data_IF_187450846681
#
_entry.id   IF_187450846681
#
_cell.length_a   1.000
_cell.length_b   1.000
_cell.length_c   1.000
_cell.angle_alpha   90.00
_cell.angle_beta   90.00
_cell.angle_gamma   90.00
#
_symmetry.space_group_name_H-M   'P 1'
#
loop_
_entity.id
_entity.type
_entity.pdbx_description
1 polymer ?
#
# COMPACT_ATOMS: atom_id res chain seq x y z
N UNK A 1 -7.83 -74.73 26.63
CA UNK A 1 -8.49 -73.66 26.23
C UNK A 1 -8.58 -72.61 26.37
N UNK A 2 -8.68 -72.24 27.61
CA UNK A 2 -8.59 -70.79 28.64
C UNK A 2 -7.52 -70.09 28.11
N UNK A 3 -6.05 -70.15 28.26
CA UNK A 3 -5.15 -70.00 27.70
C UNK A 3 -5.32 -69.10 25.76
N UNK A 4 -5.77 -70.08 25.26
CA UNK A 4 -6.18 -70.05 23.74
C UNK A 4 -7.19 -68.81 23.61
N UNK A 5 -8.12 -68.46 23.93
CA UNK A 5 -9.14 -68.19 24.39
C UNK A 5 -9.14 -66.17 25.00
N UNK A 6 -8.08 -66.26 25.67
CA UNK A 6 -7.17 -65.10 25.84
C UNK A 6 -6.14 -64.73 25.00
N UNK A 7 -5.20 -65.33 24.42
CA UNK A 7 -4.43 -64.70 23.51
C UNK A 7 -5.19 -63.89 22.16
N UNK A 8 -6.70 -64.54 21.66
CA UNK A 8 -7.49 -64.50 20.77
C UNK A 8 -7.68 -62.78 21.08
N UNK A 9 -8.40 -62.90 22.32
CA UNK A 9 -8.87 -61.62 23.40
C UNK A 9 -8.10 -60.56 23.13
N UNK A 10 -6.69 -60.77 23.11
CA UNK A 10 -5.69 -59.82 23.03
C UNK A 10 -5.60 -59.21 22.20
N UNK A 11 -5.26 -60.38 20.79
CA UNK A 11 -4.77 -60.15 19.41
C UNK A 11 -5.87 -59.45 18.83
N UNK A 12 -7.22 -59.59 19.04
CA UNK A 12 -8.59 -58.42 18.60
C UNK A 12 -8.54 -57.28 18.90
N UNK A 13 -8.28 -57.18 20.68
CA UNK A 13 -8.00 -55.62 21.15
C UNK A 13 -7.52 -54.97 20.22
N UNK A 14 -6.00 -55.33 20.12
CA UNK A 14 -4.51 -54.85 19.50
C UNK A 14 -5.17 -54.29 18.26
N UNK A 15 -5.71 -55.35 17.56
CA UNK A 15 -6.60 -54.91 16.27
C UNK A 15 -7.08 -53.81 16.06
N UNK A 16 -8.36 -53.61 16.81
CA UNK A 16 -9.11 -52.58 17.60
C UNK A 16 -9.25 -51.11 17.71
N UNK A 17 -7.53 -51.69 18.59
CA UNK A 17 -6.96 -50.30 19.00
C UNK A 17 -6.30 -49.42 18.22
N UNK A 18 -5.13 -50.70 16.92
CA UNK A 18 -5.33 -49.45 15.65
C UNK A 18 -6.18 -49.02 14.45
N UNK A 19 -7.09 -49.94 14.72
CA UNK A 19 -8.05 -49.78 13.94
C UNK A 19 -8.91 -47.81 14.46
N UNK A 20 -9.23 -47.99 15.56
CA UNK A 20 -9.77 -46.56 15.98
C UNK A 20 -8.60 -45.72 16.33
N UNK A 21 -7.28 -45.69 16.34
CA UNK A 21 -6.41 -44.83 15.69
C UNK A 21 -6.03 -44.67 14.80
N UNK A 22 -6.27 -44.89 13.69
CA UNK A 22 -5.75 -44.96 12.48
C UNK A 22 -7.28 -43.98 12.14
N UNK A 23 -8.52 -44.17 12.26
CA UNK A 23 -9.84 -43.68 11.59
C UNK A 23 -9.59 -42.08 13.07
N UNK A 24 -8.99 -42.34 14.03
CA UNK A 24 -8.72 -40.59 14.62
C UNK A 24 -8.31 -40.14 13.98
N UNK A 25 -6.63 -40.55 13.72
CA UNK A 25 -5.49 -39.54 12.76
C UNK A 25 -6.51 -39.01 11.81
N UNK A 26 -7.36 -39.88 10.93
CA UNK A 26 -7.71 -39.59 9.92
C UNK A 26 -8.27 -38.50 10.10
N UNK A 27 -9.54 -38.33 10.99
CA UNK A 27 -10.60 -37.23 11.54
C UNK A 27 -9.62 -36.18 11.89
N UNK A 28 -8.75 -35.75 12.60
CA UNK A 28 -7.98 -35.36 13.19
C UNK A 28 -7.06 -34.30 12.26
N UNK A 29 -6.65 -34.95 10.91
CA UNK A 29 -5.97 -34.48 9.85
C UNK A 29 -7.07 -33.53 9.13
N UNK A 30 -8.58 -34.70 8.69
CA UNK A 30 -9.50 -33.71 8.18
C UNK A 30 -9.98 -32.03 9.03
N UNK A 31 -10.04 -32.93 10.68
CA UNK A 31 -9.88 -31.38 11.37
C UNK A 31 -9.20 -29.81 11.00
N UNK A 32 -7.72 -30.67 10.94
CA UNK A 32 -6.79 -29.71 10.59
C UNK A 32 -7.10 -28.98 9.51
N UNK A 33 -6.98 -29.50 8.23
CA UNK A 33 -7.79 -29.12 6.79
C UNK A 33 -8.27 -28.09 6.97
N UNK A 34 -9.75 -28.80 7.57
CA UNK A 34 -10.80 -27.93 7.39
C UNK A 34 -10.44 -26.31 8.28
N UNK A 35 -9.60 -26.25 9.96
CA UNK A 35 -9.31 -25.42 10.16
C UNK A 35 -8.41 -24.17 10.00
N UNK A 36 -7.39 -24.85 9.04
CA UNK A 36 -6.84 -24.19 8.01
C UNK A 36 -7.10 -23.31 7.38
N UNK A 37 -8.56 -23.94 5.84
CA UNK A 37 -8.54 -23.68 5.22
C UNK A 37 -9.92 -22.33 5.77
N UNK A 38 -10.35 -22.72 7.00
CA UNK A 38 -11.10 -21.94 7.62
C UNK A 38 -9.88 -20.20 8.08
N UNK A 39 -8.96 -20.72 8.75
CA UNK A 39 -8.18 -19.48 8.69
C UNK A 39 -8.21 -18.63 8.07
N UNK A 40 -7.50 -19.27 7.05
CA UNK A 40 -7.17 -18.62 4.98
C UNK A 40 -8.30 -18.06 4.98
N UNK A 41 -9.94 -18.40 4.95
CA UNK A 41 -10.76 -17.51 4.49
C UNK A 41 -11.21 -16.45 5.57
N UNK A 42 -10.68 -16.28 6.96
CA UNK A 42 -10.59 -15.59 7.67
C UNK A 42 -9.69 -14.38 7.38
N UNK A 43 -8.79 -14.60 7.28
CA UNK A 43 -7.53 -13.98 7.14
C UNK A 43 -7.87 -12.93 5.77
N UNK A 44 -8.51 -13.67 4.63
CA UNK A 44 -8.79 -12.83 3.16
C UNK A 44 -10.07 -12.23 3.76
N UNK A 45 -11.00 -12.32 4.56
CA UNK A 45 -12.15 -11.09 4.78
C UNK A 45 -11.59 -10.18 6.11
N UNK A 46 -10.89 -10.29 7.09
CA UNK A 46 -10.21 -9.14 7.54
C UNK A 46 -9.30 -8.41 6.48
N UNK A 47 -8.83 -8.65 5.96
CA UNK A 47 -7.79 -7.76 4.86
C UNK A 47 -8.75 -7.21 3.77
N UNK A 48 -9.94 -7.24 3.82
CA UNK A 48 -10.76 -7.38 2.80
C UNK A 48 -11.66 -5.91 3.41
N UNK A 49 -11.98 -6.14 4.63
CA UNK A 49 -12.97 -5.20 5.32
C UNK A 49 -12.02 -4.55 5.88
N UNK A 50 -10.61 -4.48 5.84
CA UNK A 50 -9.47 -3.63 6.30
C UNK A 50 -9.26 -2.46 5.29
N UNK A 51 -9.29 -3.31 3.76
CA UNK A 51 -9.10 -2.00 2.84
C UNK A 51 -10.66 -1.40 2.30
N UNK A 52 -11.77 -2.35 3.04
CA UNK A 52 -13.01 -1.24 2.50
C UNK A 52 -13.07 -0.19 4.02
N UNK A 53 -12.53 -0.26 5.00
CA UNK A 53 -13.02 0.92 6.33
C UNK A 53 -11.46 1.84 5.81
N UNK A 54 -10.64 1.77 4.99
CA UNK A 54 -9.81 2.79 4.63
C UNK A 54 -10.08 3.64 3.54
N UNK A 55 -11.32 3.20 3.35
CA UNK A 55 -11.82 4.52 2.23
C UNK A 55 -12.05 5.74 2.29
N UNK A 56 -11.75 6.40 3.82
CA UNK A 56 -11.65 7.68 4.25
C UNK A 56 -10.36 8.08 3.92
N UNK A 57 -9.47 7.33 3.35
CA UNK A 57 -7.99 7.97 2.99
C UNK A 57 -7.97 7.46 1.82
N UNK A 58 -8.47 6.95 1.22
CA UNK A 58 -8.07 6.54 -0.18
C UNK A 58 -9.50 6.20 -1.14
N UNK A 59 -9.84 7.27 -2.23
CA UNK A 59 -11.25 7.45 -3.17
C UNK A 59 -11.21 6.03 -3.98
N UNK A 60 -12.15 5.24 -3.30
CA UNK A 60 -13.01 3.79 -3.82
C UNK A 60 -13.89 3.94 -4.61
N UNK A 61 -13.68 3.65 -6.24
CA UNK A 61 -15.03 3.62 -7.25
C UNK A 61 -15.69 2.74 -6.52
N UNK A 62 -17.15 2.69 -7.15
CA UNK A 62 -17.99 1.83 -6.90
C UNK A 62 -17.80 0.35 -7.10
N UNK A 63 -17.04 0.56 -8.34
CA UNK A 63 -16.25 -0.81 -8.91
C UNK A 63 -15.35 -1.54 -8.01
N UNK A 64 -14.70 -0.95 -7.22
CA UNK A 64 -14.09 -1.34 -5.88
C UNK A 64 -14.53 -1.67 -5.14
N UNK A 65 -15.25 -0.82 -4.79
CA UNK A 65 -15.85 -1.75 -3.36
C UNK A 65 -17.11 -2.95 -3.61
N UNK A 66 -17.23 -2.92 -4.98
CA UNK A 66 -18.36 -4.12 -5.32
C UNK A 66 -17.37 -5.51 -5.40
N UNK A 67 -16.40 -4.98 -5.70
CA UNK A 67 -15.34 -6.03 -5.71
C UNK A 67 -14.47 -6.32 -4.53
N UNK A 68 -14.75 -5.75 -3.76
CA UNK A 68 -13.99 -6.09 -1.99
C UNK A 68 -15.40 -6.78 -1.78
N UNK A 69 -16.87 -6.32 -1.58
CA UNK A 69 -17.75 -6.68 -1.03
C UNK A 69 -17.77 -7.96 -1.84
N UNK A 70 -17.86 -8.33 -3.01
CA UNK A 70 -17.72 -9.90 -3.64
C UNK A 70 -16.57 -10.84 -3.02
N UNK A 71 -15.52 -10.25 -3.06
CA UNK A 71 -14.80 -10.77 -2.33
C UNK A 71 -14.68 -11.22 -0.84
N UNK A 72 -15.57 -10.48 0.17
CA UNK A 72 -16.17 -10.92 1.61
C UNK A 72 -17.10 -11.75 1.22
N UNK A 73 -17.80 -12.24 0.19
CA UNK A 73 -18.83 -12.88 0.20
C UNK A 73 -18.54 -14.19 -0.54
N UNK A 74 -17.38 -14.27 -1.01
CA UNK A 74 -16.77 -15.25 -1.75
C UNK A 74 -16.03 -16.51 -0.68
N UNK A 75 -15.86 -15.48 0.34
CA UNK A 75 -14.59 -15.93 1.52
C UNK A 75 -15.93 -16.24 2.62
N UNK A 76 -17.00 -15.56 2.65
CA UNK A 76 -18.05 -16.42 3.67
C UNK A 76 -18.68 -17.72 3.09
N UNK A 77 -18.51 -17.36 1.71
CA UNK A 77 -19.39 -18.81 0.87
C UNK A 77 -18.39 -19.72 1.17
N UNK A 78 -17.35 -20.22 0.60
CA UNK A 78 -16.43 -20.76 1.63
C UNK A 78 -16.41 -21.41 2.44
N UNK A 79 -16.59 -20.62 3.78
CA UNK A 79 -16.41 -20.95 5.18
C UNK A 79 -17.62 -21.93 5.17
N UNK A 80 -18.63 -21.28 4.91
CA UNK A 80 -20.35 -22.29 4.88
C UNK A 80 -20.06 -23.47 4.10
N UNK A 81 -19.26 -23.53 3.52
CA UNK A 81 -19.31 -24.73 2.86
C UNK A 81 -18.37 -25.49 3.72
N UNK A 82 -17.27 -25.34 3.99
CA UNK A 82 -16.39 -25.88 5.20
C UNK A 82 -17.11 -26.02 6.61
N UNK A 83 -18.39 -25.33 6.85
CA UNK A 83 -18.76 -25.86 8.06
C UNK A 83 -20.33 -25.43 7.98
N UNK A 84 -20.85 -26.49 7.79
CA UNK A 84 -22.28 -25.87 7.69
C UNK A 84 -23.28 -25.72 8.51
N UNK A 85 -22.62 -26.55 9.36
CA UNK A 85 -24.02 -26.60 11.03
C UNK A 85 -23.57 -24.97 11.43
N UNK A 86 -22.61 -24.08 11.34
CA UNK A 86 -22.94 -22.94 11.62
C UNK A 86 -23.70 -21.67 11.24
N UNK A 87 -25.02 -21.46 12.36
CA UNK A 87 -25.93 -20.82 11.84
C UNK A 87 -25.17 -19.16 11.76
N UNK A 88 -24.28 -18.81 12.86
CA UNK A 88 -23.77 -17.45 12.54
C UNK A 88 -23.01 -17.19 11.22
N UNK A 89 -21.95 -18.24 10.90
CA UNK A 89 -22.19 -18.42 9.24
C UNK A 89 -22.28 -17.47 8.13
N UNK A 90 -23.61 -18.39 8.39
CA UNK A 90 -24.75 -18.12 7.22
C UNK A 90 -24.93 -16.83 7.35
N UNK A 91 -25.75 -16.32 8.94
CA UNK A 91 -26.22 -14.96 9.05
C UNK A 91 -25.13 -13.76 8.05
N UNK A 92 -24.04 -14.04 8.54
CA UNK A 92 -23.00 -13.12 8.14
C UNK A 92 -22.84 -13.02 6.21
N UNK A 93 -22.88 -14.40 5.76
CA UNK A 93 -23.37 -14.53 4.38
C UNK A 93 -24.08 -14.07 3.97
N UNK A 94 -25.38 -13.98 4.35
CA UNK A 94 -26.83 -13.21 3.88
C UNK A 94 -26.60 -11.75 4.18
N UNK A 95 -26.13 -11.29 4.90
CA UNK A 95 -25.72 -9.71 5.04
C UNK A 95 -24.72 -9.09 4.18
N UNK A 96 -23.57 -10.29 3.78
CA UNK A 96 -22.04 -9.69 3.08
C UNK A 96 -23.49 -9.70 1.36
N UNK A 97 -24.36 -10.64 1.25
CA UNK A 97 -25.21 -10.94 -0.24
C UNK A 97 -26.29 -9.77 -0.69
N UNK A 98 -26.72 -9.17 1.09
CA UNK A 98 -27.75 -7.57 0.85
C UNK A 98 -26.92 -6.74 0.40
N UNK A 99 -25.35 -6.60 1.34
CA UNK A 99 -24.86 -5.57 0.78
C UNK A 99 -24.10 -5.69 -0.51
N UNK A 100 -23.94 -6.46 -1.31
CA UNK A 100 -23.53 -6.93 -2.49
C UNK A 100 -24.45 -6.27 -3.92
N UNK A 101 -26.10 -6.77 -3.01
CA UNK A 101 -27.34 -6.09 -3.92
C UNK A 101 -27.65 -4.75 -3.74
N UNK A 102 -27.22 -4.18 -2.72
CA UNK A 102 -27.37 -2.77 -1.97
C UNK A 102 -26.42 -1.85 -3.14
N UNK A 103 -27.48 -0.64 -2.97
CA UNK A 103 -26.35 0.68 -4.14
C UNK A 103 -25.30 0.89 -3.23
N UNK A 104 -24.24 0.84 -3.61
CA UNK A 104 -22.67 1.23 -3.52
C UNK A 104 -22.85 2.83 -4.11
N UNK A 105 -22.44 3.70 -3.01
CA UNK A 105 -22.06 5.30 -3.23
C UNK A 105 -20.35 4.81 -2.93
N UNK A 106 -19.72 5.50 -4.40
CA UNK A 106 -17.98 5.04 -4.75
C UNK A 106 -18.02 6.52 -3.95
N UNK A 107 -16.68 7.14 -3.68
CA UNK A 107 -16.09 8.49 -3.47
C UNK A 107 -15.42 8.59 -4.48
N UNK A 108 -15.44 8.47 -5.40
CA UNK A 108 -14.80 9.04 -7.34
C UNK A 108 -14.22 10.33 -6.96
N UNK A 109 -14.03 10.77 -5.83
CA UNK A 109 -13.40 12.01 -5.99
C UNK A 109 -11.67 12.32 -6.21
N UNK A 110 -11.75 12.70 -7.58
CA UNK A 110 -10.10 12.81 -7.69
C UNK A 110 -9.45 13.63 -6.93
N UNK A 111 -9.80 14.93 -5.48
CA UNK A 111 -9.40 15.56 -5.34
C UNK A 111 -9.47 15.18 -3.79
N UNK A 112 -7.97 14.54 -3.71
CA UNK A 112 -7.20 13.62 -2.41
C UNK A 112 -6.97 14.62 -1.89
N UNK A 113 -7.15 14.71 -0.46
CA UNK A 113 -6.62 15.26 0.19
C UNK A 113 -5.08 14.68 1.12
N UNK A 114 -3.85 15.33 0.90
CA UNK A 114 -2.72 15.12 1.42
C UNK A 114 -2.41 14.98 2.40
N UNK A 115 -1.96 14.20 3.16
CA UNK A 115 -2.05 14.23 4.88
C UNK A 115 -0.54 14.57 4.87
N UNK A 116 -0.28 15.85 5.85
CA UNK A 116 0.74 16.38 6.08
C UNK A 116 1.91 15.66 7.01
N UNK A 117 1.31 14.51 7.15
CA UNK A 117 2.47 13.23 8.27
C UNK A 117 2.78 12.35 7.25
N UNK A 118 4.09 12.36 6.75
CA UNK A 118 4.93 11.39 5.85
C UNK A 118 4.61 10.33 6.46
N UNK A 119 4.14 9.57 7.69
CA UNK A 119 3.99 8.06 7.86
C UNK A 119 2.55 7.75 7.63
N UNK A 120 1.78 9.07 7.58
CA UNK A 120 0.29 8.54 7.02
C UNK A 120 0.27 8.48 5.54
N UNK A 121 1.28 9.06 4.85
CA UNK A 121 1.62 9.29 2.83
C UNK A 121 1.85 7.69 2.88
N UNK A 122 2.97 7.18 3.58
CA UNK A 122 3.69 5.72 3.64
C UNK A 122 2.50 4.77 3.40
N UNK A 123 1.39 5.09 4.69
CA UNK A 123 0.46 3.91 4.72
C UNK A 123 -0.35 4.45 3.34
N UNK A 124 -0.50 5.58 2.85
CA UNK A 124 -1.92 5.75 2.32
C UNK A 124 -1.55 4.99 0.60
N UNK A 125 -0.36 5.41 0.18
CA UNK A 125 1.02 4.46 -0.59
C UNK A 125 0.40 2.53 -0.65
N UNK A 126 0.56 2.47 0.57
CA UNK A 126 1.35 0.88 1.36
C UNK A 126 -0.87 0.53 0.90
N UNK A 127 -1.64 1.30 1.48
CA UNK A 127 -3.07 0.66 0.86
C UNK A 127 -3.25 0.72 -0.44
N UNK A 128 -3.09 1.73 -1.69
CA UNK A 128 -3.39 1.60 -2.96
C UNK A 128 -2.43 0.67 -3.59
N UNK A 129 -1.40 -0.11 -3.15
CA UNK A 129 -0.16 -0.89 -3.56
C UNK A 129 -1.55 -2.51 -3.15
N UNK A 130 -1.90 -2.23 -1.61
CA UNK A 130 -2.65 -3.74 -1.25
C UNK A 130 -3.84 -3.94 -1.95
N UNK A 131 -4.57 -2.98 -2.42
CA UNK A 131 -5.41 -2.77 -3.14
C UNK A 131 -5.50 -3.23 -4.69
N UNK A 132 -3.96 -2.99 -5.64
CA UNK A 132 -4.04 -3.27 -6.93
C UNK A 132 -3.53 -5.03 -6.20
N UNK A 133 -3.01 -5.22 -5.80
CA UNK A 133 -2.40 -6.94 -5.44
C UNK A 133 -4.35 -7.75 -5.09
N UNK A 134 -4.94 -6.68 -4.49
CA UNK A 134 -6.44 -7.66 -4.12
C UNK A 134 -6.85 -7.40 -5.75
N UNK A 135 -6.83 -6.67 -6.53
CA UNK A 135 -7.45 -6.30 -7.79
C UNK A 135 -7.23 -7.45 -8.58
N UNK A 136 -5.81 -7.41 -8.81
CA UNK A 136 -5.01 -8.68 -9.61
C UNK A 136 -5.06 -10.04 -9.10
N UNK A 137 -5.55 -10.22 -7.69
CA UNK A 137 -6.21 -11.67 -7.66
C UNK A 137 -7.54 -11.65 -7.85
N UNK A 138 -8.38 -11.00 -7.74
CA UNK A 138 -10.13 -11.35 -7.76
C UNK A 138 -9.60 -11.32 -9.35
N UNK A 139 -8.90 -10.33 -10.60
CA UNK A 139 -9.15 -10.74 -11.77
C UNK A 139 -8.69 -11.92 -12.23
N UNK A 140 -7.42 -12.49 -11.64
CA UNK A 140 -6.86 -13.68 -11.62
C UNK A 140 -7.87 -14.90 -11.64
N UNK A 141 -9.10 -14.54 -10.70
CA UNK A 141 -9.80 -15.38 -10.63
C UNK A 141 -11.20 -15.92 -11.44
N UNK A 142 -10.94 -14.47 -12.69
CA UNK A 142 -12.38 -14.30 -13.27
C UNK A 142 -13.14 -13.93 -12.81
N UNK A 143 -13.23 -12.99 -11.53
CA UNK A 143 -14.46 -12.41 -10.76
C UNK A 143 -14.46 -10.97 -11.30
N UNK A 144 -13.61 -10.55 -11.76
CA UNK A 144 -13.30 -8.96 -12.42
C UNK A 144 -13.44 -8.95 -14.10
N UNK A 145 -14.09 -7.87 -14.26
CA UNK A 145 -14.41 -8.05 -15.99
C UNK A 145 -12.67 -7.50 -16.52
N UNK A 146 -12.20 -7.54 -17.60
CA UNK A 146 -10.72 -7.27 -18.14
C UNK A 146 -10.70 -5.76 -18.26
N UNK A 147 -12.14 -5.42 -18.95
CA UNK A 147 -12.12 -3.87 -18.68
C UNK A 147 -12.44 -3.08 -17.98
N UNK A 148 -12.94 -3.59 -17.00
CA UNK A 148 -13.37 -2.87 -15.43
C UNK A 148 -12.21 -2.78 -14.89
N UNK A 149 -10.84 -3.88 -15.01
CA UNK A 149 -10.47 -3.98 -14.43
C UNK A 149 -8.62 -3.52 -14.61
N UNK A 150 -9.00 -3.16 -16.23
CA UNK A 150 -7.55 -1.87 -16.78
C UNK A 150 -8.57 -0.40 -16.45
N UNK A 151 -9.25 -0.11 -16.31
CA UNK A 151 -9.74 1.39 -16.15
C UNK A 151 -9.35 1.46 -14.79
N UNK A 152 -9.80 0.25 -13.52
CA UNK A 152 -9.11 0.90 -12.24
C UNK A 152 -7.81 0.69 -12.14
N UNK A 153 -7.51 -0.30 -12.49
CA UNK A 153 -5.66 -0.57 -12.15
C UNK A 153 -5.09 0.92 -12.68
N UNK A 154 -5.57 1.42 -13.77
CA UNK A 154 -4.94 2.72 -14.43
C UNK A 154 -5.57 4.22 -13.83
N UNK A 155 -6.25 3.94 -12.78
CA UNK A 155 -6.62 4.92 -11.97
C UNK A 155 -5.96 4.41 -10.74
N UNK A 156 -5.97 3.54 -10.26
CA UNK A 156 -5.35 3.52 -8.85
C UNK A 156 -3.35 3.87 -9.23
N UNK A 157 -3.58 3.59 -10.99
CA UNK A 157 -1.75 4.45 -10.99
C UNK A 157 -1.89 5.82 -10.94
N UNK A 158 -2.62 6.10 -11.88
CA UNK A 158 -2.57 7.58 -11.32
C UNK A 158 -2.86 8.50 -10.02
N UNK A 159 -3.47 7.68 -9.33
CA UNK A 159 -3.53 8.18 -7.83
C UNK A 159 -1.98 8.12 -7.06
N UNK A 160 -1.61 6.74 -7.38
CA UNK A 160 -0.40 6.71 -6.94
C UNK A 160 0.35 7.40 -7.34
N UNK A 161 0.69 7.98 -8.43
CA UNK A 161 1.87 8.74 -9.05
C UNK A 161 1.27 10.29 -8.43
N UNK A 162 0.05 10.65 -8.05
CA UNK A 162 -0.29 11.98 -7.79
C UNK A 162 -0.22 11.96 -6.11
N UNK A 163 -0.24 11.47 -5.27
CA UNK A 163 0.28 11.17 -4.45
C UNK A 163 2.35 11.43 -4.20
N UNK A 164 2.64 10.57 -5.20
CA UNK A 164 3.99 10.41 -4.77
C UNK A 164 4.80 12.22 -5.07
N UNK A 165 4.04 12.46 -6.43
CA UNK A 165 4.49 13.59 -7.02
C UNK A 165 4.17 15.06 -5.79
N UNK A 166 3.10 15.18 -5.49
CA UNK A 166 2.61 15.87 -4.48
C UNK A 166 3.51 16.08 -3.72
N UNK A 167 3.71 14.87 -3.07
CA UNK A 167 4.50 14.43 -1.58
C UNK A 167 6.01 15.05 -1.74
N UNK A 168 6.40 14.67 -2.69
CA UNK A 168 7.84 15.14 -2.79
C UNK A 168 7.78 16.48 -3.39
N UNK A 169 6.84 17.60 -3.84
CA UNK A 169 6.82 18.57 -3.96
C UNK A 169 6.49 19.51 -2.66
N UNK A 170 5.60 19.20 -1.83
CA UNK A 170 5.58 19.33 -0.29
C UNK A 170 6.54 19.63 0.49
N UNK A 171 7.38 17.87 0.45
CA UNK A 171 8.62 18.03 1.11
C UNK A 171 9.77 19.30 0.19
N UNK A 172 10.05 19.24 -0.88
CA UNK A 172 10.91 20.37 -1.64
C UNK A 172 10.30 21.80 -1.13
N UNK A 173 8.94 21.91 -1.06
CA UNK A 173 8.97 23.35 -0.74
C UNK A 173 9.05 23.59 1.45
N UNK A 174 9.03 22.68 1.82
CA UNK A 174 8.96 22.84 3.37
C UNK A 174 10.71 22.34 3.22
N UNK A 175 11.49 21.42 3.19
CA UNK A 175 13.12 21.86 2.80
C UNK A 175 13.53 23.47 2.59
N UNK A 176 12.97 23.99 1.46
CA UNK A 176 13.24 25.28 0.94
C UNK A 176 12.76 26.48 1.90
N UNK A 177 11.94 26.16 3.03
CA UNK A 177 11.56 27.00 4.07
C UNK A 177 12.28 27.32 4.98
N UNK A 178 12.90 25.95 5.41
CA UNK A 178 13.56 25.62 6.19
C UNK A 178 15.17 25.92 5.51
N UNK A 179 15.69 26.80 4.55
CA UNK A 179 16.94 27.04 4.32
C UNK A 179 17.61 26.15 3.23
N UNK A 180 16.95 24.94 3.31
CA UNK A 180 17.88 23.59 3.15
C UNK A 180 17.80 23.54 1.27
N UNK A 181 18.45 24.49 0.52
CA UNK A 181 18.25 24.59 -0.78
C UNK A 181 18.98 23.31 -1.41
N UNK A 182 19.89 22.61 -1.04
CA UNK A 182 20.39 21.74 -1.83
C UNK A 182 19.22 20.14 -1.44
N UNK A 183 18.67 20.05 -0.54
CA UNK A 183 17.55 18.89 0.08
C UNK A 183 16.16 19.05 -1.22
N UNK A 184 15.97 20.38 -0.82
CA UNK A 184 15.14 21.10 -1.45
C UNK A 184 14.92 20.74 -3.16
N UNK A 185 16.20 20.33 -3.92
CA UNK A 185 16.71 20.58 -4.74
C UNK A 185 16.28 18.98 -5.55
N UNK A 186 16.70 18.10 -4.48
CA UNK A 186 17.12 16.70 -4.63
C UNK A 186 15.23 16.27 -4.62
N UNK A 187 14.44 16.55 -3.84
CA UNK A 187 12.76 16.28 -4.01
C UNK A 187 12.53 16.66 -5.49
N UNK A 188 12.68 17.92 -5.64
CA UNK A 188 12.34 18.36 -7.33
C UNK A 188 12.97 17.45 -8.47
N UNK A 189 14.04 17.41 -8.27
CA UNK A 189 14.67 16.52 -9.32
C UNK A 189 14.20 14.93 -8.84
N UNK A 190 13.80 15.01 -7.89
CA UNK A 190 13.18 13.19 -7.95
C UNK A 190 11.80 12.86 -8.67
N UNK A 191 10.39 14.27 -8.37
CA UNK A 191 9.56 14.50 -9.21
C UNK A 191 9.41 14.43 -9.90
N UNK A 192 10.45 15.53 -11.12
CA UNK A 192 10.24 15.84 -12.07
C UNK A 192 11.07 14.15 -12.73
N UNK A 193 11.97 13.45 -12.34
CA UNK A 193 12.55 12.27 -12.51
C UNK A 193 11.44 11.36 -12.57
N UNK A 194 10.20 11.14 -11.70
CA UNK A 194 8.92 9.95 -11.97
C UNK A 194 8.11 10.63 -12.88
N UNK A 195 7.74 12.04 -12.52
CA UNK A 195 6.94 12.43 -14.00
C UNK A 195 7.30 12.50 -15.55
N UNK A 196 8.77 12.23 -15.95
CA UNK A 196 9.71 11.85 -16.90
C UNK A 196 9.76 10.27 -17.27
N UNK A 197 9.84 9.52 -16.27
CA UNK A 197 9.56 8.17 -16.62
C UNK A 197 8.06 7.72 -16.73
N UNK A 198 7.22 8.31 -16.85
CA UNK A 198 5.52 8.25 -17.10
C UNK A 198 5.61 8.44 -19.08
N UNK A 199 5.17 7.05 -19.28
CA UNK A 199 5.46 6.65 -20.64
C UNK A 199 3.63 7.43 -21.22
N UNK A 200 2.65 7.99 -20.41
CA UNK A 200 1.68 8.63 -20.98
C UNK A 200 1.56 9.71 -20.83
N UNK A 201 1.11 11.00 -21.73
CA UNK A 201 1.07 12.49 -21.70
C UNK A 201 -0.44 12.46 -20.69
N UNK A 202 -0.40 12.75 -19.93
CA UNK A 202 -1.73 13.83 -19.13
C UNK A 202 -2.18 15.16 -18.67
N UNK A 203 -2.70 16.23 -18.56
CA UNK A 203 -3.00 16.97 -18.29
C UNK A 203 -2.28 17.80 -16.93
N UNK A 204 -2.56 16.81 -16.50
CA UNK A 204 -1.97 16.47 -14.82
C UNK A 204 -0.26 16.43 -14.71
N UNK A 205 -0.16 15.18 -15.70
CA UNK A 205 1.46 15.43 -15.83
C UNK A 205 2.28 16.64 -16.32
N UNK A 206 1.50 16.88 -17.28
CA UNK A 206 2.27 18.26 -18.26
C UNK A 206 1.98 19.60 -17.39
N UNK A 207 1.13 19.55 -16.45
CA UNK A 207 1.35 20.76 -15.63
C UNK A 207 2.28 20.58 -14.66
N UNK A 208 2.29 19.33 -14.10
CA UNK A 208 3.28 19.06 -12.97
C UNK A 208 4.46 19.34 -13.10
N UNK A 209 4.67 18.50 -14.03
CA UNK A 209 6.11 18.63 -14.94
C UNK A 209 6.82 20.31 -15.18
N UNK A 210 6.02 21.10 -15.86
CA UNK A 210 6.15 22.08 -15.57
C UNK A 210 6.30 22.95 -14.24
N UNK A 211 5.66 22.55 -13.52
CA UNK A 211 5.59 23.57 -12.28
C UNK A 211 6.76 23.15 -11.37
N UNK A 212 7.37 21.92 -11.48
CA UNK A 212 8.42 21.61 -11.26
C UNK A 212 9.56 21.83 -11.68
N UNK A 213 9.48 22.25 -12.75
CA UNK A 213 10.45 22.60 -13.83
C UNK A 213 10.97 24.09 -13.23
N UNK A 214 10.19 24.86 -13.25
CA UNK A 214 9.88 26.17 -13.09
C UNK A 214 10.99 26.49 -11.16
N UNK A 215 10.25 25.68 -10.04
CA UNK A 215 10.46 25.65 -8.89
C UNK A 215 12.34 25.16 -9.02
N UNK A 216 13.09 24.25 -10.27
CA UNK A 216 14.33 23.90 -10.18
C UNK A 216 14.85 24.93 -10.73
N UNK A 217 14.27 25.63 -11.77
CA UNK A 217 14.98 27.05 -12.09
C UNK A 217 15.14 27.89 -11.35
N UNK A 218 13.95 28.16 -10.16
CA UNK A 218 14.19 28.68 -9.10
C UNK A 218 15.60 28.79 -8.30
N UNK A 219 15.32 27.26 -7.78
CA UNK A 219 16.86 26.88 -7.00
C UNK A 219 18.09 27.43 -7.80
N UNK A 220 17.99 27.02 -9.18
CA UNK A 220 19.79 27.02 -9.82
C UNK A 220 19.81 28.46 -9.81
N UNK A 221 18.80 29.82 -9.85
CA UNK A 221 18.67 31.19 -9.88
C UNK A 221 19.50 31.35 -8.20
N UNK A 222 18.95 30.98 -7.34
CA UNK A 222 18.99 31.13 -6.00
C UNK A 222 20.71 30.53 -5.76
N UNK A 223 20.92 29.46 -6.27
CA UNK A 223 22.44 28.56 -5.91
C UNK A 223 23.20 29.59 -6.59
N UNK A 224 22.83 30.11 -7.95
CA UNK A 224 24.15 30.78 -8.49
C UNK A 224 24.61 32.36 -7.53
N UNK A 225 23.66 32.83 -7.42
CA UNK A 225 23.22 34.57 -6.51
C UNK A 225 24.10 34.30 -5.36
N UNK A 226 23.33 33.47 -4.38
CA UNK A 226 24.36 32.58 -3.24
C UNK A 226 25.46 32.24 -3.63
N UNK A 227 26.55 31.59 -4.45
CA UNK A 227 27.55 31.45 -4.76
C UNK A 227 28.34 32.02 -5.29
N UNK A 228 27.91 33.66 -6.38
CA UNK A 228 28.52 34.84 -6.39
C UNK A 228 28.82 35.34 -5.14
N UNK A 229 27.52 35.19 -4.55
CA UNK A 229 27.76 36.20 -3.15
C UNK A 229 28.73 35.66 -1.97
N UNK A 230 29.13 34.42 -2.12
CA UNK A 230 30.04 33.76 -1.01
C UNK A 230 31.51 33.73 -1.86
N UNK A 231 31.56 34.26 -3.32
CA UNK A 231 32.60 34.19 -4.01
C UNK A 231 33.20 35.62 -3.55
N UNK A 232 32.79 36.87 -3.85
CA UNK A 232 33.11 38.08 -3.62
C UNK A 232 32.99 37.94 -1.94
N UNK A 233 32.37 37.87 -1.17
CA UNK A 233 32.48 37.73 0.14
C UNK A 233 34.06 36.97 0.72
N UNK A 234 34.39 35.78 0.20
CA UNK A 234 35.84 35.23 0.14
C UNK A 234 36.75 36.18 -0.28
N UNK A 235 36.65 36.61 -1.57
CA UNK A 235 37.73 37.58 -2.14
C UNK A 235 37.83 39.06 -1.46
N UNK A 236 36.99 39.53 -1.25
CA UNK A 236 37.07 40.50 0.20
C UNK A 236 37.57 40.80 1.34
N UNK A 237 37.58 39.01 2.01
CA UNK A 237 38.27 38.68 3.35
C UNK A 237 39.57 38.34 2.50
N UNK A 238 40.18 37.74 1.56
CA UNK A 238 41.41 37.65 1.35
C UNK A 238 42.23 39.13 0.70
N UNK A 239 41.32 40.04 0.78
CA UNK A 239 41.88 41.23 -0.09
C UNK A 239 42.24 42.02 1.46
N UNK A 240 41.50 41.86 2.40
CA UNK A 240 41.27 42.69 3.79
C UNK A 240 42.88 41.80 4.44
N UNK A 241 43.21 40.30 4.39
CA UNK A 241 44.00 39.58 5.33
C UNK A 241 45.50 39.81 4.55
N UNK A 242 45.40 40.17 3.32
CA UNK A 242 46.85 40.84 2.42
C UNK A 242 46.84 42.21 2.69
N UNK A 243 46.06 42.85 3.34
CA UNK A 243 46.25 44.62 3.67
C UNK A 243 46.79 43.99 4.51
N UNK A 244 46.12 43.89 6.00
CA UNK A 244 47.09 43.79 7.25
C UNK A 244 48.20 43.09 6.92
N UNK A 245 49.04 42.03 6.09
CA UNK A 245 49.80 41.73 6.45
C UNK A 245 50.27 42.41 5.73
N UNK A 246 50.62 43.39 4.91
CA UNK A 246 51.73 44.71 4.54
C UNK A 246 51.57 46.12 4.87
N UNK A 247 50.62 45.91 5.97
CA UNK A 247 50.30 47.52 6.65
C UNK A 247 51.95 47.71 7.49
N UNK A 248 52.14 48.90 7.25
CA UNK A 248 53.38 49.57 8.02
C UNK A 248 53.37 49.02 9.50
N UNK A 249 54.27 47.93 9.93
CA UNK A 249 54.91 47.51 11.11
C UNK A 249 55.16 48.71 12.02
N UNK A 250 54.31 48.93 12.83
CA UNK A 250 54.40 50.07 14.12
C UNK A 250 55.51 49.50 14.68
N UNK A 251 56.31 50.28 14.43
CA UNK A 251 57.88 51.04 15.06
C UNK A 251 56.99 51.15 16.62
N UNK A 252 57.90 50.09 17.62
CA UNK A 252 57.70 50.46 19.01
C UNK A 252 58.51 51.80 19.44
#
# INVERSE_FOLDING_TARGET
MIVSIIIVLIVALIVIALWVSAVQQHKEKQEIERRKELTKQKAIIEETEEALMNSANIPLSENIIRVLQRRCYEALNAMVNHSPNSKALKSRMNEAKEKLSGAVQGNSSDNLSLPSNDKQLVSLIQGIKKLRVIMRSEHSKGRVDSQVFAAEDKRLEKLQLRINIESQIKRGLSARSASMVGSARQYFEKAYATLSAVTYSDEYVNAKRQEVEAYLEEISTELKASNATALKKKAEAEQDDLDVLFAPKKKW
#
